data_IF_625486580160
#
_entry.id   IF_625486580160
#
_cell.length_a   1.000
_cell.length_b   1.000
_cell.length_c   1.000
_cell.angle_alpha   90.00
_cell.angle_beta   90.00
_cell.angle_gamma   90.00
#
_symmetry.space_group_name_H-M   'P 1'
#
loop_
_entity.id
_entity.type
_entity.pdbx_description
1 polymer ?
#
# COMPACT_ATOMS: atom_id res chain seq x y z
N UNK A 1 -25.88 8.49 -16.50
CA UNK A 1 -25.41 9.14 -15.62
C UNK A 1 -24.78 7.61 -14.35
N UNK A 2 -25.95 6.49 -14.35
CA UNK A 2 -25.54 5.35 -14.11
C UNK A 2 -24.70 4.73 -14.27
N UNK A 3 -24.38 4.54 -15.61
CA UNK A 3 -23.31 3.81 -16.37
C UNK A 3 -21.81 4.31 -16.29
N UNK A 4 -21.08 5.16 -15.47
CA UNK A 4 -20.15 5.99 -15.70
C UNK A 4 -19.58 5.66 -14.19
N UNK A 5 -20.95 5.46 -13.35
CA UNK A 5 -20.76 4.90 -11.77
C UNK A 5 -19.52 3.37 -11.58
N UNK A 6 -19.71 2.77 -12.50
CA UNK A 6 -19.11 1.19 -12.37
C UNK A 6 -17.35 1.27 -12.46
N UNK A 7 -16.81 2.38 -13.41
CA UNK A 7 -15.43 2.37 -13.31
C UNK A 7 -14.62 3.18 -12.06
N UNK A 8 -13.51 1.80 -12.17
CA UNK A 8 -12.36 2.01 -10.43
C UNK A 8 -12.37 3.59 -10.11
N UNK A 9 -12.14 4.42 -11.56
CA UNK A 9 -11.85 5.65 -11.54
C UNK A 9 -12.97 6.34 -11.09
N UNK A 10 -14.06 6.85 -11.76
CA UNK A 10 -15.17 7.37 -10.79
C UNK A 10 -15.65 7.15 -9.45
N UNK A 11 -15.35 5.59 -9.26
CA UNK A 11 -16.23 5.46 -7.65
C UNK A 11 -14.58 5.96 -6.93
N UNK A 12 -13.82 6.03 -6.87
CA UNK A 12 -12.43 6.77 -6.19
C UNK A 12 -12.75 8.27 -6.22
N UNK A 13 -12.95 9.00 -7.08
CA UNK A 13 -13.22 10.20 -7.47
C UNK A 13 -14.52 10.53 -6.50
N UNK A 14 -16.04 9.79 -6.63
CA UNK A 14 -16.63 10.22 -5.52
C UNK A 14 -16.55 9.73 -4.44
N UNK A 15 -16.07 8.97 -3.95
CA UNK A 15 -15.28 8.58 -2.66
C UNK A 15 -14.48 9.76 -1.74
N UNK A 16 -13.45 10.41 -2.86
CA UNK A 16 -12.77 11.54 -2.50
C UNK A 16 -13.82 13.68 -2.59
N UNK A 17 -14.70 13.09 -3.06
CA UNK A 17 -15.43 14.35 -3.57
C UNK A 17 -16.54 14.14 -2.02
N UNK A 18 -16.93 13.46 -1.64
CA UNK A 18 -17.57 12.76 -0.68
C UNK A 18 -16.84 12.96 1.32
N UNK A 19 -15.63 13.34 1.04
CA UNK A 19 -14.42 13.52 2.06
C UNK A 19 -14.06 14.62 2.38
N UNK A 20 -13.21 15.22 3.44
CA UNK A 20 -13.27 16.56 3.92
C UNK A 20 -11.69 16.30 2.92
N UNK A 21 -11.26 17.60 2.60
CA UNK A 21 -10.21 18.45 1.72
C UNK A 21 -9.11 18.12 2.54
N UNK A 22 -8.43 16.85 2.49
CA UNK A 22 -7.39 16.78 3.97
C UNK A 22 -6.29 15.69 3.01
N UNK A 23 -4.81 15.79 3.08
CA UNK A 23 -3.59 14.74 2.22
C UNK A 23 -4.08 13.28 2.63
N UNK A 24 -4.65 12.89 4.02
CA UNK A 24 -4.60 11.27 4.07
C UNK A 24 -6.07 10.76 3.45
N UNK A 25 -7.04 11.85 3.77
CA UNK A 25 -8.20 11.45 3.14
C UNK A 25 -8.09 10.88 1.27
N UNK A 26 -7.25 12.18 0.37
CA UNK A 26 -6.25 11.99 -0.84
C UNK A 26 -5.61 11.12 -0.73
N UNK A 27 -4.79 10.35 0.13
CA UNK A 27 -3.80 9.38 -0.02
C UNK A 27 -4.95 7.96 0.14
N UNK A 28 -5.16 7.97 0.83
CA UNK A 28 -6.20 6.82 0.99
C UNK A 28 -7.43 6.13 -0.30
N UNK A 29 -7.93 7.87 -1.29
CA UNK A 29 -8.39 7.13 -2.32
C UNK A 29 -7.15 7.09 -3.28
N UNK A 30 -6.05 7.22 -3.14
CA UNK A 30 -5.57 7.18 -4.36
C UNK A 30 -4.36 5.61 -4.11
N UNK A 31 -4.36 5.29 -2.68
CA UNK A 31 -3.73 4.09 -2.48
C UNK A 31 -4.40 2.82 -1.71
N UNK A 32 -5.29 3.19 -1.47
CA UNK A 32 -6.24 2.29 -0.85
C UNK A 32 -6.74 1.17 -2.26
N UNK A 33 -7.02 -0.06 -1.96
CA UNK A 33 -7.76 -1.30 -3.07
C UNK A 33 -8.95 -1.25 -2.71
N UNK A 34 -9.59 -0.86 -2.03
CA UNK A 34 -10.97 -0.26 -1.72
C UNK A 34 -11.66 1.20 -1.27
N UNK A 35 -12.44 1.79 -2.09
CA UNK A 35 -12.91 2.90 -1.54
C UNK A 35 -13.23 2.66 -0.01
N UNK A 36 -13.65 3.99 0.82
CA UNK A 36 -14.02 4.22 2.10
C UNK A 36 -15.31 2.98 2.90
N UNK A 37 -16.34 3.49 1.61
CA UNK A 37 -17.77 2.70 1.11
C UNK A 37 -16.88 1.32 1.65
N UNK A 38 -16.64 0.62 0.34
CA UNK A 38 -16.32 -0.76 0.27
C UNK A 38 -15.61 -1.23 1.31
N UNK A 39 -14.64 -0.64 1.94
CA UNK A 39 -13.98 -1.05 3.33
C UNK A 39 -14.80 -1.47 4.01
N UNK A 40 -15.72 -0.02 4.29
CA UNK A 40 -17.09 -0.11 5.32
C UNK A 40 -17.77 -1.52 5.50
N UNK A 41 -18.20 -1.75 4.08
CA UNK A 41 -19.44 -2.87 3.63
C UNK A 41 -18.30 -4.09 3.65
N UNK A 42 -16.85 -4.32 3.40
CA UNK A 42 -16.58 -5.79 4.07
C UNK A 42 -16.60 -6.19 5.06
N UNK A 43 -15.63 -5.16 5.91
CA UNK A 43 -15.75 -4.77 7.62
C UNK A 43 -17.08 -4.99 8.10
N UNK A 44 -18.43 -4.81 7.64
CA UNK A 44 -19.88 -4.94 8.20
C UNK A 44 -19.84 -6.58 7.79
N UNK A 45 -19.81 -7.00 6.67
CA UNK A 45 -19.83 -8.64 6.07
C UNK A 45 -19.22 -9.51 7.31
N UNK A 46 -17.81 -9.10 7.80
CA UNK A 46 -17.10 -9.75 8.45
C UNK A 46 -17.05 -9.28 9.92
N UNK A 47 -17.36 -8.43 10.40
CA UNK A 47 -17.29 -8.02 12.09
C UNK A 47 -18.53 -7.26 12.61
N UNK A 48 -19.72 -6.77 11.54
CA UNK A 48 -20.75 -6.85 12.25
C UNK A 48 -20.83 -5.35 13.01
N UNK A 49 -19.54 -4.78 12.16
CA UNK A 49 -19.45 -3.27 13.27
C UNK A 49 -18.98 -2.36 11.49
N UNK A 50 -18.36 -1.21 11.34
CA UNK A 50 -18.16 -0.47 11.10
C UNK A 50 -16.99 0.15 11.06
N UNK A 51 -15.62 -0.08 10.62
CA UNK A 51 -14.25 0.42 11.45
C UNK A 51 -14.71 2.00 11.55
N UNK A 52 -14.00 2.85 12.45
CA UNK A 52 -13.37 4.13 12.82
C UNK A 52 -11.59 3.78 12.11
N UNK A 53 -12.04 5.01 10.97
CA UNK A 53 -10.92 4.63 10.08
C UNK A 53 -9.79 6.20 10.33
N UNK A 54 -10.40 7.18 11.09
CA UNK A 54 -9.71 8.32 11.30
C UNK A 54 -8.47 8.53 12.33
N UNK A 55 -8.16 7.51 13.11
CA UNK A 55 -6.93 7.57 13.53
C UNK A 55 -5.92 7.21 13.62
N UNK A 56 -4.87 7.22 13.22
CA UNK A 56 -3.64 6.20 12.87
C UNK A 56 -2.46 7.59 14.13
N UNK A 57 -1.62 6.63 14.81
CA UNK A 57 -0.56 6.90 15.80
C UNK A 57 0.08 7.70 14.91
N UNK A 58 0.81 8.79 15.51
CA UNK A 58 2.07 9.70 14.99
C UNK A 58 2.95 8.99 14.82
N UNK A 59 3.60 8.87 13.75
CA UNK A 59 4.91 8.89 12.97
C UNK A 59 5.88 9.95 13.58
N UNK A 60 7.00 10.00 14.30
CA UNK A 60 8.14 11.06 14.29
C UNK A 60 8.25 12.10 12.99
N UNK A 61 8.07 13.06 13.11
CA UNK A 61 8.12 14.00 11.95
C UNK A 61 8.61 15.32 12.21
N UNK A 62 8.72 16.18 11.33
CA UNK A 62 9.11 17.59 12.01
C UNK A 62 8.17 18.15 12.37
N UNK A 63 8.53 19.37 12.80
CA UNK A 63 7.34 19.97 13.48
C UNK A 63 6.07 20.76 13.09
N UNK A 64 6.42 21.26 11.56
CA UNK A 64 5.86 21.61 11.09
C UNK A 64 5.91 21.24 9.49
N UNK A 65 5.58 19.88 9.12
CA UNK A 65 5.66 18.72 7.74
C UNK A 65 4.94 19.63 6.67
N UNK A 66 5.91 19.25 5.37
CA UNK A 66 5.28 19.76 4.27
C UNK A 66 4.08 18.76 3.89
N UNK A 67 2.92 18.86 2.67
CA UNK A 67 2.51 18.41 2.04
C UNK A 67 3.35 16.92 1.79
N UNK A 68 4.69 16.82 1.13
CA UNK A 68 4.99 15.70 0.90
C UNK A 68 5.82 14.71 2.02
N UNK A 69 6.04 15.50 3.10
CA UNK A 69 6.35 15.09 4.26
C UNK A 69 5.20 14.36 5.28
N UNK A 70 4.10 14.90 5.02
CA UNK A 70 2.93 13.84 5.12
C UNK A 70 2.53 12.74 4.43
N UNK A 71 3.24 12.85 3.09
CA UNK A 71 2.78 11.88 2.19
C UNK A 71 3.78 10.97 2.47
N UNK A 72 4.90 11.58 2.71
CA UNK A 72 6.43 10.45 3.22
C UNK A 72 5.79 9.60 4.71
N UNK A 73 5.14 10.19 5.17
CA UNK A 73 4.79 9.60 6.65
C UNK A 73 3.76 8.30 6.60
N UNK A 74 2.87 9.15 5.39
CA UNK A 74 1.70 7.95 5.04
C UNK A 74 2.19 6.48 4.47
N UNK A 75 3.15 6.79 3.31
CA UNK A 75 3.80 5.56 2.78
C UNK A 75 4.49 4.88 3.65
N UNK A 76 5.26 4.96 4.73
CA UNK A 76 5.81 4.93 5.29
C UNK A 76 5.39 3.69 7.00
N UNK A 77 3.93 4.80 7.36
CA UNK A 77 3.01 4.17 8.64
C UNK A 77 2.48 3.12 7.62
N UNK A 78 1.66 3.48 6.32
CA UNK A 78 0.86 2.35 5.64
C UNK A 78 1.27 1.55 4.88
N UNK A 79 1.77 1.69 3.49
CA UNK A 79 2.46 0.89 2.34
C UNK A 79 3.32 0.26 3.08
N UNK A 80 4.69 0.61 3.52
CA UNK A 80 5.67 0.35 4.28
C UNK A 80 5.59 -0.98 5.36
N UNK A 81 5.11 -0.60 6.54
CA UNK A 81 4.56 -0.64 7.20
C UNK A 81 4.05 -2.32 7.35
N UNK A 82 2.49 -1.91 6.87
CA UNK A 82 1.64 -3.38 6.70
C UNK A 82 1.27 -4.10 5.61
N UNK A 83 2.25 -3.49 4.36
CA UNK A 83 2.37 -4.46 2.96
C UNK A 83 4.26 -4.78 3.58
N UNK A 84 4.98 -4.24 3.08
CA UNK A 84 5.96 -4.27 2.48
C UNK A 84 7.06 -4.77 3.84
N UNK A 85 7.27 -4.76 4.66
CA UNK A 85 8.00 -5.03 6.16
C UNK A 85 7.19 -6.22 6.07
N UNK A 86 5.96 -6.48 6.36
CA UNK A 86 4.96 -7.83 7.26
C UNK A 86 5.24 -8.84 6.02
N UNK A 87 4.75 -8.59 4.73
CA UNK A 87 5.31 -9.76 3.15
C UNK A 87 6.93 -10.30 3.63
N UNK A 88 7.88 -9.20 4.16
CA UNK A 88 9.09 -9.94 3.93
C UNK A 88 9.12 -10.46 4.83
N UNK A 89 8.84 -9.74 5.99
CA UNK A 89 8.81 -10.79 7.45
C UNK A 89 8.14 -12.25 7.33
N UNK A 90 7.13 -12.10 6.92
CA UNK A 90 6.40 -13.57 7.27
C UNK A 90 6.74 -14.67 5.92
N UNK A 91 7.53 -13.83 4.69
CA UNK A 91 7.94 -14.85 3.91
C UNK A 91 9.23 -15.27 4.62
N UNK A 92 9.94 -14.22 5.07
CA UNK A 92 11.50 -14.81 5.14
C UNK A 92 11.31 -15.99 6.37
N UNK A 93 10.27 -15.55 7.47
CA UNK A 93 10.69 -16.36 8.66
C UNK A 93 10.12 -18.02 8.73
N UNK A 94 8.98 -17.94 7.78
CA UNK A 94 8.66 -19.43 6.68
C UNK A 94 9.71 -19.92 6.37
N UNK A 95 11.39 -19.84 5.81
CA UNK A 95 11.73 -20.08 5.85
C UNK A 95 13.33 -20.47 6.75
N UNK A 96 12.89 -19.64 7.88
CA UNK A 96 13.83 -19.47 8.71
C UNK A 96 14.92 -18.67 8.46
N UNK A 97 14.73 -17.53 7.50
CA UNK A 97 15.69 -16.55 7.12
C UNK A 97 15.37 -15.02 7.91
N UNK A 98 16.90 -14.97 8.47
CA UNK A 98 16.25 -13.10 9.07
C UNK A 98 16.33 -12.12 8.08
N UNK A 99 15.36 -11.77 7.70
CA UNK A 99 15.73 -10.21 6.26
C UNK A 99 16.08 -8.68 6.76
N UNK A 100 17.05 -8.45 6.89
CA UNK A 100 17.71 -6.93 7.05
C UNK A 100 17.26 -5.96 6.06
N UNK A 101 16.62 -4.91 6.57
CA UNK A 101 16.28 -3.99 5.28
C UNK A 101 16.71 -2.06 6.13
N UNK A 102 18.56 -2.14 5.85
CA UNK A 102 19.37 -1.14 6.03
C UNK A 102 18.93 0.14 5.93
N UNK A 103 17.84 0.60 4.82
CA UNK A 103 17.66 1.86 4.52
C UNK A 103 16.51 2.31 5.62
N UNK A 104 16.05 1.46 6.81
CA UNK A 104 15.24 2.11 7.17
C UNK A 104 15.73 1.61 8.86
N UNK A 105 17.17 1.73 8.51
CA UNK A 105 17.81 1.98 9.86
C UNK A 105 17.40 3.47 10.57
N UNK A 106 17.46 3.39 11.94
CA UNK A 106 16.84 4.48 12.39
C UNK A 106 18.01 5.69 12.35
N UNK A 107 19.20 5.15 12.12
CA UNK A 107 20.65 6.72 12.06
C UNK A 107 20.18 7.28 10.51
N UNK A 108 19.94 6.39 9.09
CA UNK A 108 19.78 6.53 8.26
C UNK A 108 18.41 7.43 8.00
N UNK A 109 17.36 7.00 8.78
CA UNK A 109 16.06 7.73 8.63
C UNK A 109 16.07 8.90 9.60
N UNK A 110 16.32 9.06 10.79
CA UNK A 110 16.76 10.35 11.22
C UNK A 110 17.90 11.88 10.76
N UNK A 111 18.54 10.76 9.67
CA UNK A 111 19.42 11.54 9.10
C UNK A 111 18.73 12.29 7.55
N UNK A 112 17.92 11.47 7.14
CA UNK A 112 17.02 12.05 5.84
C UNK A 112 15.92 12.65 6.45
N UNK A 113 15.12 12.58 7.55
CA UNK A 113 14.57 13.63 7.97
C UNK A 113 14.65 15.06 7.88
N UNK A 114 16.29 15.26 8.62
CA UNK A 114 16.55 16.62 8.32
C UNK A 114 16.81 17.26 6.74
N UNK A 115 16.27 16.68 6.06
CA UNK A 115 16.73 16.66 4.55
C UNK A 115 15.44 17.42 4.00
N UNK A 116 15.34 19.01 3.70
CA UNK A 116 14.15 19.40 3.39
C UNK A 116 13.57 18.54 2.13
N UNK A 117 12.11 18.27 2.12
CA UNK A 117 11.02 17.35 1.57
C UNK A 117 11.74 17.58 -0.62
N UNK A 118 11.67 19.05 -0.51
CA UNK A 118 11.98 19.21 -1.57
C UNK A 118 13.53 18.91 -2.62
N UNK A 119 14.54 18.84 -1.98
CA UNK A 119 15.88 18.16 -1.94
C UNK A 119 15.35 16.28 -1.86
N UNK A 120 14.92 16.10 -1.20
CA UNK A 120 14.78 14.59 -0.51
C UNK A 120 14.19 14.01 -1.70
N UNK A 121 12.96 13.93 -2.52
CA UNK A 121 12.08 13.88 -3.50
C UNK A 121 12.60 14.54 -4.90
N UNK A 122 13.55 15.13 -5.11
CA UNK A 122 13.70 15.34 -6.68
C UNK A 122 14.18 13.77 -7.46
N UNK A 123 13.85 14.30 -9.09
CA UNK A 123 13.76 13.08 -9.44
C UNK A 123 14.72 11.84 -9.21
N UNK A 124 14.70 10.60 -9.12
CA UNK A 124 15.67 10.03 -9.73
C UNK A 124 16.18 9.08 -7.96
N UNK A 125 17.46 8.82 -8.02
CA UNK A 125 17.97 8.29 -6.48
C UNK A 125 19.06 8.93 -6.63
N UNK A 126 18.90 10.61 -6.51
CA UNK A 126 20.50 11.25 -6.44
C UNK A 126 21.21 11.26 -5.34
N UNK A 127 20.97 11.61 -3.72
CA UNK A 127 21.41 11.71 -2.94
C UNK A 127 21.94 9.89 -2.67
N UNK A 128 21.42 8.84 -3.08
CA UNK A 128 21.76 7.60 -3.14
C UNK A 128 23.02 7.21 -4.04
N UNK A 129 23.06 7.49 -5.05
CA UNK A 129 24.52 7.57 -6.30
C UNK A 129 25.37 8.48 -6.07
N UNK A 130 25.22 9.23 -5.32
CA UNK A 130 26.07 10.56 -4.66
C UNK A 130 26.59 10.05 -3.39
N UNK A 131 26.15 9.29 -2.89
CA UNK A 131 26.34 8.34 -1.26
C UNK A 131 27.22 6.88 -2.04
N UNK A 132 27.14 6.31 -2.58
CA UNK A 132 27.71 5.28 -3.26
C UNK A 132 28.54 5.32 -4.57
N UNK A 133 29.10 6.11 -5.04
CA UNK A 133 30.13 6.53 -6.10
C UNK A 133 30.71 5.45 -6.72
N UNK A 134 31.10 4.45 -5.71
CA UNK A 134 31.73 2.68 -6.46
C UNK A 134 30.31 2.05 -7.56
N UNK A 135 29.22 2.35 -7.67
CA UNK A 135 28.02 1.77 -8.28
C UNK A 135 28.08 2.32 -9.76
N UNK A 136 28.57 0.88 -10.54
CA UNK A 136 28.77 1.34 -12.45
C UNK A 136 27.75 1.94 -12.85
N UNK A 137 28.56 2.79 -13.93
CA UNK A 137 27.67 3.52 -14.57
C UNK A 137 26.35 3.14 -15.09
N UNK A 138 26.92 1.50 -15.90
CA UNK A 138 25.45 0.82 -16.72
C UNK A 138 24.79 0.63 -15.41
N UNK A 139 24.36 0.37 -14.30
CA UNK A 139 23.79 0.18 -13.38
C UNK A 139 22.82 1.38 -12.94
N UNK A 140 23.58 2.44 -12.55
CA UNK A 140 23.12 3.61 -12.54
C UNK A 140 22.02 4.21 -13.45
N UNK A 141 22.62 3.85 -15.06
CA UNK A 141 21.42 4.26 -15.62
C UNK A 141 20.38 3.16 -16.37
N UNK A 142 20.34 2.10 -15.56
CA UNK A 142 18.87 1.51 -15.53
C UNK A 142 17.60 2.19 -15.29
N UNK A 143 16.68 1.97 -16.03
CA UNK A 143 15.41 2.42 -16.21
C UNK A 143 14.94 1.77 -14.22
N UNK A 144 14.00 2.30 -13.31
CA UNK A 144 13.42 2.17 -12.58
C UNK A 144 12.53 1.02 -13.23
N UNK A 145 12.85 -0.81 -12.42
CA UNK A 145 12.05 -2.10 -12.49
C UNK A 145 11.50 -2.45 -11.55
N UNK A 146 10.14 -2.30 -11.74
CA UNK A 146 9.21 -2.66 -10.10
C UNK A 146 9.58 -4.58 -10.22
N UNK A 147 9.42 -4.27 -8.75
CA UNK A 147 9.45 -6.64 -8.63
C UNK A 147 7.86 -6.72 -8.40
N UNK A 148 7.48 -7.90 -10.10
CA UNK A 148 6.18 -8.13 -9.90
C UNK A 148 6.35 -9.38 -10.26
N UNK A 149 5.32 -9.95 -9.47
CA UNK A 149 5.15 -11.37 -9.30
C UNK A 149 3.77 -11.73 -10.51
N UNK A 150 3.74 -12.84 -10.85
CA UNK A 150 3.01 -13.10 -11.96
C UNK A 150 1.73 -13.84 -11.21
N UNK A 151 0.77 -12.78 -10.70
CA UNK A 151 -0.26 -12.91 -9.28
C UNK A 151 -1.25 -13.56 -10.67
N UNK A 152 -1.13 -12.54 -11.35
CA UNK A 152 -2.83 -12.58 -12.15
C UNK A 152 -3.11 -14.22 -13.31
N UNK A 153 -1.62 -14.33 -13.22
CA UNK A 153 -1.54 -15.54 -14.41
C UNK A 153 -1.91 -17.03 -13.21
N UNK A 154 -0.85 -16.85 -12.08
CA UNK A 154 -1.63 -18.27 -11.02
C UNK A 154 -2.86 -18.33 -10.53
N UNK A 155 -3.41 -16.81 -10.34
CA UNK A 155 -4.40 -16.85 -9.99
C UNK A 155 -5.81 -16.85 -11.11
N UNK A 156 -5.61 -17.13 -11.84
CA UNK A 156 -6.25 -17.06 -13.48
C UNK A 156 -6.09 -18.45 -13.77
N UNK A 157 -5.10 -19.59 -13.25
CA UNK A 157 -4.66 -20.90 -13.42
C UNK A 157 -5.25 -21.94 -12.39
N UNK A 158 -4.11 -22.38 -11.63
CA UNK A 158 -4.32 -23.30 -10.88
C UNK A 158 -5.74 -22.98 -9.88
N UNK A 159 -5.78 -21.48 -9.14
CA UNK A 159 -6.56 -20.87 -8.15
C UNK A 159 -7.89 -20.41 -8.64
N UNK A 160 -8.40 -21.26 -9.84
CA UNK A 160 -9.54 -19.85 -10.38
C UNK A 160 -10.83 -20.64 -9.77
N UNK A 161 -10.99 -21.45 -9.33
CA UNK A 161 -12.05 -22.07 -8.47
C UNK A 161 -12.06 -21.53 -7.29
N UNK A 162 -11.31 -21.93 -6.14
CA UNK A 162 -10.92 -20.85 -5.18
C UNK A 162 -11.29 -19.18 -5.24
N UNK A 163 -10.86 -18.35 -6.13
CA UNK A 163 -11.51 -16.90 -6.70
C UNK A 163 -12.29 -17.19 -6.85
N UNK A 164 -12.72 -17.99 -7.58
CA UNK A 164 -14.09 -17.99 -8.22
C UNK A 164 -15.26 -17.89 -7.04
N UNK A 165 -15.10 -18.66 -5.59
CA UNK A 165 -15.71 -18.53 -4.61
C UNK A 165 -15.72 -17.07 -3.77
N UNK A 166 -14.60 -16.43 -3.46
CA UNK A 166 -14.48 -15.00 -2.93
C UNK A 166 -15.21 -14.02 -3.96
N UNK A 167 -15.31 -14.52 -5.28
CA UNK A 167 -15.89 -13.37 -6.47
C UNK A 167 -17.76 -13.44 -5.75
N UNK A 168 -18.18 -14.60 -5.95
CA UNK A 168 -19.46 -14.86 -5.29
C UNK A 168 -20.13 -14.25 -4.22
N UNK A 169 -19.20 -14.41 -3.18
CA UNK A 169 -19.78 -13.98 -1.81
C UNK A 169 -19.84 -12.30 -1.32
N UNK A 170 -18.64 -11.87 -2.29
CA UNK A 170 -18.50 -10.54 -2.02
C UNK A 170 -19.23 -9.60 -2.24
N UNK A 171 -19.37 -8.57 -1.16
CA UNK A 171 -19.94 -7.10 -1.25
C UNK A 171 -19.64 -6.14 -2.26
N UNK A 172 -18.71 -6.25 -2.72
CA UNK A 172 -18.06 -5.00 -3.07
C UNK A 172 -17.42 -5.41 -4.71
N UNK A 173 -16.76 -5.33 -5.88
CA UNK A 173 -16.51 -5.52 -6.65
C UNK A 173 -14.86 -6.13 -6.52
N UNK A 174 -14.97 -7.41 -7.19
CA UNK A 174 -13.30 -8.00 -7.05
C UNK A 174 -12.89 -8.30 -8.73
N UNK A 175 -13.32 -7.18 -9.51
CA UNK A 175 -12.60 -7.14 -10.68
C UNK A 175 -11.23 -7.87 -10.90
N UNK A 176 -10.11 -6.93 -9.84
CA UNK A 176 -9.18 -7.34 -9.96
C UNK A 176 -8.26 -8.46 -9.15
N UNK A 177 -7.58 -8.76 -9.24
CA UNK A 177 -6.89 -9.83 -9.14
C UNK A 177 -6.56 -9.65 -7.01
N UNK A 178 -6.12 -8.80 -6.71
CA UNK A 178 -5.26 -8.00 -5.83
C UNK A 178 -6.71 -8.03 -5.08
N UNK A 179 -7.45 -7.64 -5.76
CA UNK A 179 -9.05 -7.33 -4.83
C UNK A 179 -9.47 -8.58 -3.99
N UNK A 180 -9.13 -9.41 -5.16
CA UNK A 180 -10.23 -10.91 -5.08
C UNK A 180 -8.84 -11.72 -3.96
N UNK A 181 -7.79 -11.16 -3.90
CA UNK A 181 -6.77 -11.59 -3.00
C UNK A 181 -6.97 -11.14 -1.58
N UNK A 182 -7.28 -9.85 -1.76
CA UNK A 182 -7.28 -9.22 -0.26
C UNK A 182 -8.61 -9.99 0.89
N UNK A 183 -9.55 -9.98 0.15
CA UNK A 183 -10.79 -10.86 0.83
C UNK A 183 -10.40 -12.45 0.97
N UNK A 184 -9.64 -13.14 0.22
CA UNK A 184 -9.29 -14.66 0.26
C UNK A 184 -8.38 -14.34 1.52
N UNK A 185 -7.84 -13.44 2.14
CA UNK A 185 -6.56 -13.38 2.78
C UNK A 185 -7.34 -13.42 4.01
N UNK A 186 -7.91 -11.98 3.84
CA UNK A 186 -8.81 -12.11 5.39
C UNK A 186 -10.08 -13.36 5.84
N UNK A 187 -10.59 -13.77 4.94
CA UNK A 187 -11.47 -15.05 4.86
C UNK A 187 -10.94 -16.09 5.67
N UNK A 188 -9.56 -16.30 5.01
CA UNK A 188 -8.93 -17.54 5.24
C UNK A 188 -8.17 -17.69 6.80
N UNK A 189 -7.75 -16.24 7.21
CA UNK A 189 -7.23 -15.77 8.41
C UNK A 189 -8.43 -15.68 9.74
N UNK A 190 -9.99 -15.32 9.55
CA UNK A 190 -10.74 -15.60 10.04
C UNK A 190 -11.22 -16.91 10.60
N UNK A 191 -10.96 -17.91 9.43
CA UNK A 191 -11.31 -19.04 9.71
C UNK A 191 -10.11 -20.12 10.44
N UNK A 192 -9.16 -19.40 10.54
CA UNK A 192 -8.21 -19.87 11.59
C UNK A 192 -8.27 -19.81 13.21
N UNK A 193 -9.18 -18.85 13.42
CA UNK A 193 -9.22 -18.25 14.39
C UNK A 193 -9.87 -19.51 15.47
#
# INVERSE_FOLDING_TARGET
IERAAGRPQFRRLGDLLGQPARLDTAYTALRGIYTRAEAGALTRKYTGTAPDVDELPETAGPADPTEEDTVSRLELGRYMRNQLLRDSDVMSMAHGLELRVPFLDRAVTDALVQIPAAQRLQAGKRFLLQAVPEVPEWIVNQPKRGFLFPFEQWLGGEWRETFARVEADSPVPTQTWYRKWCIFVLEHWLDRR
#
